data_IF_404324939614
#
_entry.id   IF_404324939614
#
_cell.length_a   1.000
_cell.length_b   1.000
_cell.length_c   1.000
_cell.angle_alpha   90.00
_cell.angle_beta   90.00
_cell.angle_gamma   90.00
#
_symmetry.space_group_name_H-M   'P 1'
#
loop_
_entity.id
_entity.type
_entity.pdbx_description
1 polymer ?
#
# COMPACT_ATOMS: atom_id res chain seq x y z
N UNK A 1 32.83 -18.68 -14.90
CA UNK A 1 33.03 -17.55 -15.14
C UNK A 1 32.08 -17.43 -13.28
N UNK A 2 32.83 -17.08 -12.47
CA UNK A 2 32.05 -17.14 -10.79
C UNK A 2 31.61 -15.99 -11.09
N UNK A 3 30.20 -16.22 -10.42
CA UNK A 3 29.14 -14.74 -10.56
C UNK A 3 29.85 -13.81 -9.61
N UNK A 4 30.53 -13.02 -9.36
CA UNK A 4 30.62 -11.93 -8.03
C UNK A 4 29.21 -11.80 -7.96
N UNK A 5 29.27 -12.27 -6.85
CA UNK A 5 28.08 -12.00 -5.92
C UNK A 5 28.08 -10.20 -5.33
N UNK A 6 28.43 -9.27 -5.71
CA UNK A 6 28.72 -8.38 -5.72
C UNK A 6 27.41 -8.03 -4.57
N UNK A 7 27.72 -7.01 -3.56
CA UNK A 7 26.55 -6.76 -2.68
C UNK A 7 25.59 -5.85 -2.96
N UNK A 8 24.39 -5.95 -2.43
CA UNK A 8 23.31 -4.92 -3.14
C UNK A 8 24.24 -3.02 -2.54
N UNK A 9 24.36 -2.19 -3.75
CA UNK A 9 24.87 -1.16 -3.44
C UNK A 9 23.53 0.12 -2.88
N UNK A 10 22.70 -0.30 -3.15
CA UNK A 10 21.52 0.87 -3.38
C UNK A 10 19.96 0.42 -2.37
N UNK A 11 19.84 1.28 -1.57
CA UNK A 11 18.33 0.31 -0.77
C UNK A 11 17.30 1.10 -1.26
N UNK A 12 15.97 0.30 -1.64
CA UNK A 12 14.84 0.99 -1.81
C UNK A 12 14.12 0.63 -0.81
N UNK A 13 13.03 1.57 -0.41
CA UNK A 13 12.43 1.21 0.85
C UNK A 13 10.75 1.00 -0.36
N UNK A 14 9.85 -0.28 0.33
CA UNK A 14 8.65 -0.20 -0.11
C UNK A 14 7.85 0.24 0.67
N UNK A 15 6.90 0.77 0.67
CA UNK A 15 5.88 0.89 1.49
C UNK A 15 4.16 0.91 0.98
N UNK A 16 3.43 -0.12 1.81
CA UNK A 16 1.77 -0.21 1.42
C UNK A 16 1.50 1.70 1.97
N UNK A 17 0.31 1.76 1.07
CA UNK A 17 -0.36 2.88 1.03
C UNK A 17 -1.25 3.19 1.79
N UNK A 18 -2.48 2.60 2.41
CA UNK A 18 -3.73 1.81 3.28
C UNK A 18 -2.89 1.74 4.08
N UNK A 19 -3.22 2.34 5.45
CA UNK A 19 -2.98 2.17 6.75
C UNK A 19 -1.89 2.58 6.85
N UNK A 20 -0.97 2.70 6.12
CA UNK A 20 0.55 3.50 6.52
C UNK A 20 0.77 4.62 6.07
N UNK A 21 0.57 5.31 4.99
CA UNK A 21 0.05 6.45 4.44
C UNK A 21 -1.01 7.45 4.53
N UNK A 22 -2.16 6.80 4.19
CA UNK A 22 -3.85 7.15 3.93
C UNK A 22 -4.39 5.93 4.83
N UNK A 23 -5.53 7.15 4.70
CA UNK A 23 -6.91 6.36 5.55
C UNK A 23 -7.59 5.05 4.60
N UNK A 24 -8.06 3.81 5.01
CA UNK A 24 -8.33 3.04 4.10
C UNK A 24 -9.65 3.71 3.17
N UNK A 25 -9.30 3.79 2.14
CA UNK A 25 -10.39 4.33 0.92
C UNK A 25 -11.92 4.04 1.51
N UNK A 26 -12.01 2.44 1.01
CA UNK A 26 -13.17 2.07 1.57
C UNK A 26 -14.07 2.78 2.30
N UNK A 27 -13.25 2.13 3.39
CA UNK A 27 -13.87 2.67 4.91
C UNK A 27 -14.16 3.87 4.94
N UNK A 28 -13.72 5.19 4.24
CA UNK A 28 -13.98 6.83 4.02
C UNK A 28 -15.39 6.91 3.13
N UNK A 29 -14.92 6.11 1.66
CA UNK A 29 -16.51 6.12 0.83
C UNK A 29 -17.33 5.24 1.78
N UNK A 30 -17.40 4.35 2.16
CA UNK A 30 -19.08 3.92 3.22
C UNK A 30 -19.52 4.89 4.46
N UNK A 31 -18.40 5.90 4.65
CA UNK A 31 -18.74 6.65 6.40
C UNK A 31 -19.18 7.76 5.40
N UNK A 32 -18.72 8.10 4.28
CA UNK A 32 -18.93 9.66 3.67
C UNK A 32 -20.76 9.31 2.63
N UNK A 33 -20.62 8.02 2.45
CA UNK A 33 -22.39 7.43 1.17
C UNK A 33 -23.14 7.14 2.27
N UNK A 34 -22.78 6.57 3.68
CA UNK A 34 -24.39 5.52 4.47
C UNK A 34 -23.76 4.28 4.00
N UNK A 35 -22.90 4.01 2.90
CA UNK A 35 -23.37 2.01 2.91
C UNK A 35 -22.55 1.06 3.70
N UNK A 36 -22.76 0.73 4.78
CA UNK A 36 -21.83 0.40 5.50
C UNK A 36 -21.27 -0.88 5.15
N UNK A 37 -21.99 -1.84 3.91
CA UNK A 37 -21.68 -2.91 3.09
C UNK A 37 -19.99 -2.33 2.53
N UNK A 38 -19.46 -1.21 2.26
CA UNK A 38 -18.34 -0.75 1.48
C UNK A 38 -17.26 -1.08 2.74
N UNK A 39 -17.47 -0.48 4.51
CA UNK A 39 -16.65 -1.18 5.36
C UNK A 39 -15.69 -2.38 5.55
N UNK A 40 -16.34 -3.51 4.39
CA UNK A 40 -15.98 -4.83 4.06
C UNK A 40 -14.88 -5.24 3.77
N UNK A 41 -13.61 -5.53 4.49
CA UNK A 41 -12.10 -5.62 3.99
C UNK A 41 -11.85 -7.49 3.90
N UNK A 42 -10.45 -7.15 3.23
CA UNK A 42 -9.87 -8.73 3.21
C UNK A 42 -10.04 -9.19 4.80
N UNK A 43 -10.39 -8.76 5.80
CA UNK A 43 -10.32 -9.49 6.92
C UNK A 43 -11.58 -10.17 7.17
N UNK A 44 -12.60 -9.46 6.56
CA UNK A 44 -13.88 -10.01 6.73
C UNK A 44 -14.60 -11.36 5.19
N UNK A 45 -13.16 -10.80 4.60
CA UNK A 45 -13.56 -11.51 3.21
C UNK A 45 -12.18 -11.80 2.27
N UNK A 46 -11.63 -13.13 2.88
CA UNK A 46 -10.10 -13.04 2.57
C UNK A 46 -9.81 -13.47 0.77
N UNK A 47 -11.19 -13.98 0.32
CA UNK A 47 -11.32 -13.74 -1.32
C UNK A 47 -10.90 -12.65 -2.17
N UNK A 48 -9.88 -11.98 -2.51
CA UNK A 48 -10.19 -10.58 -3.20
C UNK A 48 -10.77 -10.24 -4.23
N UNK A 49 -11.74 -11.74 -5.00
CA UNK A 49 -12.44 -11.76 -6.16
C UNK A 49 -14.07 -11.65 -6.06
N UNK A 50 -13.75 -12.24 -4.72
CA UNK A 50 -15.49 -12.43 -3.63
C UNK A 50 -15.92 -10.78 -3.51
N UNK A 51 -14.48 -10.22 -2.59
CA UNK A 51 -14.66 -8.72 -2.06
C UNK A 51 -15.31 -7.60 -3.25
N UNK A 52 -14.44 -8.02 -4.41
CA UNK A 52 -14.26 -6.93 -5.15
C UNK A 52 -15.65 -6.93 -6.03
N UNK A 53 -16.03 -8.10 -6.65
CA UNK A 53 -17.52 -8.33 -6.81
C UNK A 53 -18.63 -8.01 -6.14
N UNK A 54 -18.45 -8.10 -4.83
CA UNK A 54 -19.59 -7.60 -3.42
C UNK A 54 -19.82 -5.68 -3.83
N UNK A 55 -18.23 -5.26 -3.25
CA UNK A 55 -18.08 -3.84 -3.94
C UNK A 55 -18.94 -3.36 -4.88
N UNK A 56 -18.93 -3.94 -5.96
CA UNK A 56 -18.79 -3.41 -7.30
C UNK A 56 -20.54 -3.35 -7.77
N UNK A 57 -21.14 -4.92 -7.09
CA UNK A 57 -22.36 -4.88 -6.93
C UNK A 57 -23.27 -3.56 -5.97
N UNK A 58 -22.77 -3.01 -4.83
CA UNK A 58 -22.87 -1.95 -3.94
C UNK A 58 -22.79 -1.02 -4.71
N UNK A 59 -21.99 -0.57 -6.10
CA UNK A 59 -22.00 0.90 -6.47
C UNK A 59 -22.70 0.86 -7.04
N UNK A 60 -23.24 -0.25 -8.01
CA UNK A 60 -24.23 -0.33 -9.04
C UNK A 60 -26.04 0.12 -8.66
N UNK A 61 -25.99 -0.71 -7.26
CA UNK A 61 -26.93 -0.69 -6.80
C UNK A 61 -27.38 0.83 -5.75
N UNK A 62 -26.03 1.33 -5.33
CA UNK A 62 -26.75 2.62 -5.23
C UNK A 62 -25.86 3.70 -5.94
N UNK A 63 -25.85 3.55 -7.23
CA UNK A 63 -25.33 4.41 -8.35
C UNK A 63 -24.25 5.35 -8.04
N UNK A 64 -23.09 5.07 -7.46
CA UNK A 64 -21.74 5.68 -6.92
C UNK A 64 -21.16 5.90 -8.25
N UNK A 65 -20.53 6.55 -9.14
CA UNK A 65 -19.98 6.79 -9.87
C UNK A 65 -18.47 7.08 -9.48
N UNK A 66 -17.29 6.80 -10.80
CA UNK A 66 -16.02 7.36 -10.13
C UNK A 66 -16.26 8.30 -10.06
N UNK A 67 -16.72 9.73 -10.40
CA UNK A 67 -16.40 10.89 -9.75
C UNK A 67 -16.83 11.02 -8.99
N UNK A 68 -17.77 10.46 -7.78
CA UNK A 68 -18.42 10.52 -6.67
C UNK A 68 -17.45 10.28 -5.93
N UNK A 69 -16.86 9.01 -6.04
CA UNK A 69 -15.77 8.64 -5.19
C UNK A 69 -14.25 9.28 -5.11
N UNK A 70 -14.25 9.71 -6.52
CA UNK A 70 -12.88 10.56 -6.72
C UNK A 70 -13.21 11.95 -5.38
N UNK A 71 -14.72 12.74 -5.82
CA UNK A 71 -14.74 13.71 -5.09
C UNK A 71 -14.56 13.38 -2.98
N UNK A 72 -14.74 12.04 -3.07
CA UNK A 72 -15.20 11.63 -1.51
C UNK A 72 -13.25 11.41 -1.12
N UNK A 73 -12.72 10.83 -1.91
CA UNK A 73 -11.42 10.34 -2.10
C UNK A 73 -10.60 11.98 -1.81
N UNK A 74 -11.18 13.07 -2.78
CA UNK A 74 -10.45 14.10 -3.08
C UNK A 74 -10.37 15.09 -1.47
N UNK A 75 -10.65 14.84 -0.52
CA UNK A 75 -11.55 15.20 0.78
C UNK A 75 -10.78 14.96 1.74
N UNK A 76 -10.45 13.59 1.63
CA UNK A 76 -9.38 12.80 2.50
C UNK A 76 -7.92 13.52 2.41
N UNK A 77 -6.99 13.42 3.55
CA UNK A 77 -5.87 14.05 3.61
C UNK A 77 -4.63 12.60 4.18
N UNK A 78 -3.71 12.78 4.04
CA UNK A 78 -2.93 11.42 4.16
C UNK A 78 -2.37 11.72 5.63
N UNK A 79 -2.23 10.56 6.33
CA UNK A 79 -2.65 10.15 7.68
C UNK A 79 -1.18 11.55 8.33
N UNK A 80 -2.01 11.99 9.35
CA UNK A 80 -0.78 12.79 10.35
C UNK A 80 0.36 12.02 10.41
N UNK A 81 1.37 13.22 9.75
CA UNK A 81 2.59 12.78 9.55
C UNK A 81 3.09 11.95 8.43
N UNK A 82 2.50 11.50 7.35
CA UNK A 82 2.85 10.54 6.67
C UNK A 82 3.58 11.49 5.54
N UNK A 83 3.34 12.58 5.19
CA UNK A 83 4.09 13.31 4.13
C UNK A 83 5.22 13.73 4.71
N UNK A 84 5.42 14.50 5.52
CA UNK A 84 6.49 14.65 6.36
C UNK A 84 7.36 13.76 6.28
N UNK A 85 7.49 11.95 6.54
CA UNK A 85 7.99 11.12 6.81
C UNK A 85 8.44 10.94 5.83
N UNK A 86 7.67 10.51 4.68
CA UNK A 86 7.73 10.06 3.12
C UNK A 86 8.97 11.20 2.27
N UNK A 87 8.61 12.04 2.64
CA UNK A 87 9.44 13.12 2.37
C UNK A 87 10.96 13.16 2.87
N UNK A 88 10.99 13.18 4.28
CA UNK A 88 12.33 12.82 4.84
C UNK A 88 13.04 11.65 4.14
N UNK A 89 12.07 10.81 3.93
CA UNK A 89 12.38 9.45 3.50
C UNK A 89 13.05 9.22 2.13
N UNK A 90 12.60 10.10 1.52
CA UNK A 90 12.89 10.15 0.32
C UNK A 90 14.52 11.24 0.08
N UNK A 91 14.82 12.31 1.13
CA UNK A 91 15.81 12.71 1.37
C UNK A 91 17.01 11.50 1.28
N UNK A 92 16.90 10.61 1.82
CA UNK A 92 17.96 9.66 2.38
C UNK A 92 17.99 8.22 1.18
N UNK A 93 16.83 8.07 0.57
CA UNK A 93 16.64 6.62 -0.19
C UNK A 93 15.61 6.63 -1.22
N UNK A 94 15.17 6.02 -1.83
CA UNK A 94 14.31 5.42 -2.75
C UNK A 94 12.87 5.30 -2.66
N UNK A 95 11.86 5.43 -2.45
CA UNK A 95 10.74 4.82 -2.28
C UNK A 95 10.02 4.79 -3.26
N UNK A 96 9.06 3.38 -3.39
CA UNK A 96 8.29 3.08 -3.96
C UNK A 96 7.05 2.71 -3.54
N UNK A 97 5.67 3.14 -3.38
CA UNK A 97 4.48 2.56 -3.13
C UNK A 97 3.83 1.00 -3.55
N UNK A 98 4.14 0.08 -2.95
CA UNK A 98 3.16 -1.01 -2.99
C UNK A 98 1.56 -1.16 -2.70
N UNK A 99 0.89 -1.12 -3.93
CA UNK A 99 -0.28 -0.79 -2.76
C UNK A 99 -1.63 -1.97 -4.00
N UNK A 100 -2.87 -2.62 -3.35
CA UNK A 100 -3.67 -3.37 -3.58
C UNK A 100 -4.64 -2.44 -4.05
N UNK A 101 -4.69 -0.90 -3.97
CA UNK A 101 -5.77 0.17 -4.34
C UNK A 101 -5.80 0.45 -5.94
N UNK A 102 -5.73 0.66 -6.29
CA UNK A 102 -6.54 0.98 -8.15
C UNK A 102 -5.80 2.86 -8.21
N UNK A 103 -5.18 3.11 -9.59
CA UNK A 103 -4.80 4.34 -9.80
C UNK A 103 -5.72 5.37 -9.68
N UNK A 104 -6.97 4.87 -10.10
CA UNK A 104 -8.01 6.25 -9.75
C UNK A 104 -7.97 6.91 -8.90
N UNK A 105 -8.66 6.02 -7.55
CA UNK A 105 -8.36 6.12 -6.53
C UNK A 105 -7.21 6.50 -5.67
N UNK A 106 -5.74 6.05 -6.27
CA UNK A 106 -4.39 6.74 -5.68
C UNK A 106 -4.30 8.32 -6.06
N UNK A 107 -4.67 8.65 -7.10
CA UNK A 107 -4.61 10.11 -7.98
C UNK A 107 -4.86 11.12 -6.93
N UNK A 108 -5.70 11.29 -6.17
CA UNK A 108 -5.41 12.40 -5.09
C UNK A 108 -4.66 12.40 -4.09
N UNK A 109 -4.57 11.35 -3.71
CA UNK A 109 -3.32 11.55 -2.71
C UNK A 109 -1.96 11.81 -3.41
N UNK A 110 -1.84 11.39 -4.62
CA UNK A 110 -0.34 11.32 -5.03
C UNK A 110 -0.14 12.62 -5.07
N UNK A 111 -1.08 13.84 -5.80
CA UNK A 111 -0.55 14.81 -5.46
C UNK A 111 -0.39 15.43 -4.23
N UNK A 112 -0.79 15.00 -2.78
CA UNK A 112 -0.73 15.70 -1.44
C UNK A 112 0.78 14.78 -1.40
N UNK A 113 0.92 13.89 -1.40
CA UNK A 113 2.14 13.23 -1.42
C UNK A 113 3.60 13.38 -2.17
N UNK A 114 3.39 14.57 -2.82
CA UNK A 114 4.40 14.73 -3.57
C UNK A 114 4.80 13.74 -5.06
N UNK A 115 3.86 13.29 -5.55
CA UNK A 115 3.95 12.13 -6.75
C UNK A 115 5.37 10.53 -6.45
N UNK A 116 4.78 10.33 -5.44
CA UNK A 116 6.09 9.12 -5.04
C UNK A 116 5.55 7.95 -6.00
N UNK A 117 6.86 7.55 -6.61
CA UNK A 117 6.38 6.56 -7.69
C UNK A 117 5.03 5.34 -7.09
N UNK A 118 4.43 4.72 -7.77
CA UNK A 118 3.01 3.62 -6.89
C UNK A 118 3.23 2.63 -7.84
N UNK A 119 3.17 1.29 -7.78
CA UNK A 119 2.68 0.41 -8.50
C UNK A 119 1.19 -0.26 -7.04
N UNK A 120 0.21 -0.44 -8.50
CA UNK A 120 -1.36 -0.31 -7.71
C UNK A 120 -1.66 -1.15 -9.24
N UNK A 121 -3.04 -1.24 -8.79
CA UNK A 121 -4.05 -1.89 -9.99
C UNK A 121 -4.73 -0.61 -10.54
N UNK A 122 -5.65 -1.61 -11.31
CA UNK A 122 -6.85 -0.37 -12.69
C UNK A 122 -8.10 -0.72 -11.99
N UNK A 123 -8.83 0.53 -12.14
CA UNK A 123 -10.73 -0.26 -12.39
C UNK A 123 -10.85 0.10 -13.86
N UNK A 124 -11.89 -0.79 -14.01
CA UNK A 124 -12.43 -0.56 -15.28
C UNK A 124 -13.66 0.55 -15.37
N UNK A 125 -13.59 1.45 -16.45
CA UNK A 125 -14.81 2.34 -15.84
C UNK A 125 -15.29 2.31 -17.90
N UNK A 126 -16.45 2.71 -17.46
CA UNK A 126 -17.19 3.14 -19.13
C UNK A 126 -18.47 4.40 -18.69
N UNK A 127 -17.72 5.25 -19.35
CA UNK A 127 -18.25 6.63 -19.11
C UNK A 127 -17.71 6.81 -17.43
N UNK A 128 -18.99 6.83 -16.77
CA UNK A 128 -18.47 7.73 -15.11
C UNK A 128 -18.59 6.17 -14.33
N UNK A 129 -19.45 5.13 -14.96
CA UNK A 129 -20.01 3.67 -14.03
C UNK A 129 -17.97 2.45 -14.11
N UNK A 130 -17.99 2.53 -12.44
CA UNK A 130 -16.92 1.35 -12.65
C UNK A 130 -17.67 -0.27 -12.54
N UNK A 131 -17.22 -0.26 -13.54
CA UNK A 131 -17.65 -2.23 -14.43
C UNK A 131 -16.99 -3.08 -13.99
N UNK A 132 -15.62 -2.93 -13.42
CA UNK A 132 -15.11 -4.05 -13.33
C UNK A 132 -13.72 -3.15 -12.59
N UNK A 133 -12.64 -4.15 -12.81
CA UNK A 133 -11.19 -4.17 -12.26
C UNK A 133 -10.24 -5.11 -12.85
N UNK A 134 -9.18 -4.71 -12.98
CA UNK A 134 -8.06 -5.33 -13.71
C UNK A 134 -6.75 -5.18 -12.60
N UNK A 135 -5.92 -6.44 -12.20
CA UNK A 135 -4.97 -6.76 -11.49
C UNK A 135 -3.73 -6.67 -12.19
N UNK A 136 -2.94 -5.96 -11.91
CA UNK A 136 -1.59 -5.99 -12.39
C UNK A 136 -0.80 -6.75 -12.70
N UNK A 137 -0.83 -7.70 -11.42
CA UNK A 137 -0.67 -9.60 -11.50
C UNK A 137 -0.67 -10.06 -9.73
N UNK A 138 -1.00 -11.13 -9.53
CA UNK A 138 -1.08 -11.69 -8.35
C UNK A 138 -0.09 -11.41 -7.69
N UNK A 139 -0.42 -11.65 -6.30
CA UNK A 139 0.98 -11.13 -5.29
C UNK A 139 1.65 -10.14 -5.74
N UNK A 140 1.00 -9.23 -6.59
CA UNK A 140 2.06 -7.55 -6.65
C UNK A 140 3.21 -7.52 -5.86
N UNK A 141 2.88 -7.01 -4.80
CA UNK A 141 3.49 -6.54 -3.95
C UNK A 141 5.06 -7.67 -3.87
N UNK A 142 4.85 -8.47 -3.20
CA UNK A 142 6.24 -9.60 -2.88
C UNK A 142 6.55 -9.57 -4.49
N UNK A 143 6.28 -9.54 -5.70
CA UNK A 143 6.78 -10.00 -6.70
C UNK A 143 7.95 -8.80 -7.31
N UNK A 144 7.03 -7.28 -6.69
CA UNK A 144 7.75 -6.37 -6.75
C UNK A 144 9.18 -6.39 -6.17
N UNK A 145 9.16 -6.79 -4.89
CA UNK A 145 10.48 -6.83 -4.45
C UNK A 145 10.93 -7.75 -4.91
N UNK A 146 10.73 -9.05 -4.83
CA UNK A 146 11.84 -9.87 -5.86
C UNK A 146 12.25 -9.16 -7.25
N UNK A 147 11.62 -8.68 -8.05
CA UNK A 147 11.87 -7.70 -8.98
C UNK A 147 12.96 -6.81 -8.91
N UNK A 148 12.79 -6.29 -7.84
CA UNK A 148 13.85 -5.29 -7.44
C UNK A 148 15.34 -5.86 -6.67
N UNK A 149 15.30 -7.13 -5.74
CA UNK A 149 15.95 -8.16 -5.70
C UNK A 149 16.36 -8.19 -6.68
N UNK A 150 15.95 -8.72 -7.83
CA UNK A 150 16.78 -9.49 -9.13
C UNK A 150 17.72 -8.26 -9.62
N UNK A 151 17.22 -6.74 -9.72
CA UNK A 151 18.08 -5.89 -10.01
C UNK A 151 19.11 -5.31 -9.00
N UNK A 152 19.11 -6.10 -7.69
CA UNK A 152 20.37 -5.87 -6.94
C UNK A 152 20.69 -4.55 -6.01
N UNK A 153 19.28 -4.75 -5.93
CA UNK A 153 18.70 -3.35 -4.68
C UNK A 153 18.58 -4.50 -3.43
N UNK A 154 19.03 -3.74 -2.30
CA UNK A 154 18.84 -4.16 -0.86
C UNK A 154 17.10 -3.16 -0.78
N UNK A 155 16.46 -4.02 -0.55
CA UNK A 155 14.65 -4.07 -0.93
C UNK A 155 14.40 -3.85 0.79
N UNK A 156 13.71 -3.00 1.57
CA UNK A 156 13.24 -2.75 3.26
C UNK A 156 11.65 -2.28 2.68
N UNK A 157 10.81 -3.28 3.70
CA UNK A 157 9.45 -3.05 3.43
C UNK A 157 8.22 -2.80 4.68
N UNK A 158 7.38 -1.86 4.70
CA UNK A 158 7.00 -1.98 5.96
C UNK A 158 5.24 -1.73 5.30
N UNK A 159 4.86 -2.26 5.98
CA UNK A 159 2.93 -2.45 5.71
C UNK A 159 2.24 -2.83 6.69
N UNK A 160 0.83 -2.77 7.13
CA UNK A 160 -0.03 -3.36 8.02
C UNK A 160 -1.26 -4.05 8.06
N UNK A 161 -0.88 -5.14 7.38
CA UNK A 161 -1.67 -6.24 7.32
C UNK A 161 -1.28 -7.36 6.59
N UNK A 162 -2.06 -8.50 6.40
CA UNK A 162 -1.83 -9.73 6.18
C UNK A 162 -1.41 -9.72 4.56
N UNK A 163 -2.09 -9.01 3.44
CA UNK A 163 -1.41 -8.98 2.41
C UNK A 163 -0.05 -8.15 2.13
N UNK A 164 0.28 -7.42 3.19
CA UNK A 164 1.96 -6.94 2.90
C UNK A 164 2.49 -7.97 3.87
N UNK A 165 2.24 -9.65 4.53
CA UNK A 165 2.97 -10.20 4.99
C UNK A 165 3.91 -11.10 4.11
N UNK A 166 3.73 -10.78 2.82
CA UNK A 166 4.30 -11.75 1.75
C UNK A 166 5.69 -11.16 1.04
N UNK A 167 5.81 -9.53 1.04
CA UNK A 167 5.98 -8.44 0.81
C UNK A 167 7.28 -8.33 1.86
N UNK A 168 6.54 -8.20 3.08
CA UNK A 168 8.08 -8.41 4.49
C UNK A 168 8.70 -9.20 3.95
N UNK A 169 8.18 -10.10 4.04
CA UNK A 169 9.22 -11.64 3.89
C UNK A 169 9.75 -11.68 2.91
N UNK A 170 9.67 -11.10 1.71
CA UNK A 170 10.45 -11.37 0.28
C UNK A 170 11.89 -9.91 0.41
N UNK A 171 11.41 -8.99 1.73
CA UNK A 171 12.52 -8.00 1.49
C UNK A 171 13.97 -8.61 2.54
N UNK A 172 14.41 -6.92 2.50
CA UNK A 172 15.83 -7.70 3.06
C UNK A 172 15.69 -7.40 5.34
N UNK A 173 14.84 -6.64 5.25
CA UNK A 173 13.99 -5.82 6.39
C UNK A 173 12.85 -5.89 6.59
N UNK A 174 11.64 -6.46 7.33
CA UNK A 174 10.92 -6.27 6.95
C UNK A 174 9.82 -5.65 8.17
N UNK A 175 8.87 -4.19 8.37
CA UNK A 175 8.52 -3.66 9.25
C UNK A 175 6.47 -3.52 9.33
N UNK A 176 6.20 -4.20 10.20
CA UNK A 176 4.74 -3.92 10.18
C UNK A 176 4.27 -2.81 11.31
N UNK A 177 3.63 -1.46 10.28
CA UNK A 177 3.26 -0.24 11.03
C UNK A 177 2.06 -0.23 11.07
N UNK A 178 1.52 0.17 12.13
CA UNK A 178 -0.15 0.09 12.53
C UNK A 178 -0.89 -0.99 12.55
N UNK A 179 -0.22 -2.36 12.68
CA UNK A 179 -0.89 -3.32 12.31
C UNK A 179 -1.42 -3.88 13.50
N UNK A 180 -2.92 -4.69 13.07
CA UNK A 180 -3.35 -4.72 14.38
C UNK A 180 -2.97 -6.17 15.04
N UNK A 181 -3.11 -6.51 16.48
CA UNK A 181 -2.77 -7.33 17.31
C UNK A 181 -2.85 -8.90 16.92
N UNK A 182 -3.65 -8.87 15.84
CA UNK A 182 -3.22 -10.46 15.56
C UNK A 182 -2.74 -10.86 14.38
N UNK A 183 -2.18 -9.26 13.89
CA UNK A 183 -1.13 -9.95 12.82
C UNK A 183 -0.03 -9.84 13.11
N UNK A 184 0.13 -8.70 14.47
CA UNK A 184 1.36 -8.72 15.48
C UNK A 184 2.06 -10.08 15.68
N UNK A 185 0.42 -10.59 16.52
CA UNK A 185 0.78 -12.28 17.13
C UNK A 185 0.95 -13.25 16.27
N UNK A 186 0.73 -13.17 15.31
CA UNK A 186 0.99 -14.14 13.92
C UNK A 186 2.34 -14.42 13.30
N UNK A 187 2.87 -12.91 13.36
CA UNK A 187 4.47 -12.44 12.86
C UNK A 187 5.33 -11.76 13.70
N UNK A 188 5.44 -12.47 14.61
CA UNK A 188 6.59 -11.84 15.68
C UNK A 188 7.74 -11.83 15.25
N UNK A 189 8.09 -11.89 13.94
CA UNK A 189 9.69 -11.77 13.50
C UNK A 189 9.85 -10.76 12.56
N UNK A 190 8.36 -9.86 12.78
CA UNK A 190 8.48 -8.68 12.00
C UNK A 190 8.13 -6.94 13.29
N UNK A 191 9.32 -6.50 13.69
CA UNK A 191 9.14 -5.41 14.48
C UNK A 191 7.55 -4.35 14.10
N UNK A 192 6.92 -4.33 15.22
CA UNK A 192 5.80 -3.69 14.91
C UNK A 192 5.80 -2.44 15.68
N UNK A 193 5.52 -1.27 15.09
CA UNK A 193 5.91 0.49 15.01
C UNK A 193 4.54 1.08 14.78
N UNK A 194 3.99 2.06 15.46
CA UNK A 194 3.15 2.88 15.25
C UNK A 194 3.40 4.51 14.99
N UNK A 195 4.62 4.93 15.27
CA UNK A 195 4.91 5.95 14.96
C UNK A 195 6.16 5.46 13.65
N UNK A 196 5.78 7.36 13.16
CA UNK A 196 6.78 7.72 12.38
C UNK A 196 8.06 7.75 12.62
N UNK A 197 8.41 8.20 13.40
CA UNK A 197 9.73 8.49 14.10
C UNK A 197 9.90 7.05 14.53
N UNK A 198 9.34 6.19 15.03
CA UNK A 198 9.99 5.01 15.53
C UNK A 198 10.10 3.88 14.07
N UNK A 199 9.72 4.08 12.58
CA UNK A 199 9.43 3.49 11.47
C UNK A 199 11.18 4.02 11.08
N UNK A 200 10.77 5.27 10.67
CA UNK A 200 12.30 6.12 10.34
C UNK A 200 13.39 5.44 10.71
N UNK A 201 13.19 5.64 12.03
CA UNK A 201 14.63 4.85 12.99
C UNK A 201 14.97 3.82 12.31
N UNK A 202 14.00 2.72 12.69
CA UNK A 202 13.84 1.30 12.18
C UNK A 202 14.80 0.95 10.78
N UNK A 203 14.02 1.62 10.22
CA UNK A 203 14.80 1.77 8.35
C UNK A 203 15.63 2.26 8.13
N UNK A 204 16.34 3.52 9.32
CA UNK A 204 17.74 3.85 9.16
C UNK A 204 18.26 3.12 9.68
N UNK A 205 18.32 2.15 10.80
CA UNK A 205 19.28 1.12 11.18
C UNK A 205 19.79 0.26 10.44
N UNK A 206 18.58 -0.29 9.59
CA UNK A 206 19.00 -1.28 8.14
C UNK A 206 19.26 -0.65 6.91
N UNK A 207 19.65 1.04 6.20
CA UNK A 207 19.94 1.56 5.75
C UNK A 207 21.45 0.93 5.19
N UNK A 208 21.82 0.87 4.00
CA UNK A 208 23.34 0.38 3.63
C UNK A 208 24.40 2.37 4.07
N UNK A 209 24.76 2.48 4.71
CA UNK A 209 26.05 3.70 4.15
C UNK A 209 26.06 4.24 3.23
N UNK A 210 25.48 5.25 2.66
CA UNK A 210 26.25 5.92 1.29
C UNK A 210 28.18 6.03 1.32
#
# INVERSE_FOLDING_TARGET
MAVMNTPPQQTIVTLDLEGVLIPEIWIAVAERTGIEGLRRTTRDEPDYDVLMRYRLDLLDTHGLTMPLIQDVIAGLAPLEGAKAFLDALRERTQVIILSDTFEQFAQPFMRQLGWPAILCHQLLVDGERITGYQLRQPDQKRHAVEALRGLNYRVIAAGDSYNDTAMLGAAHAGFLFHAPDNVIAEFPQYPALTGYDALAEAIESVLIPA
#
